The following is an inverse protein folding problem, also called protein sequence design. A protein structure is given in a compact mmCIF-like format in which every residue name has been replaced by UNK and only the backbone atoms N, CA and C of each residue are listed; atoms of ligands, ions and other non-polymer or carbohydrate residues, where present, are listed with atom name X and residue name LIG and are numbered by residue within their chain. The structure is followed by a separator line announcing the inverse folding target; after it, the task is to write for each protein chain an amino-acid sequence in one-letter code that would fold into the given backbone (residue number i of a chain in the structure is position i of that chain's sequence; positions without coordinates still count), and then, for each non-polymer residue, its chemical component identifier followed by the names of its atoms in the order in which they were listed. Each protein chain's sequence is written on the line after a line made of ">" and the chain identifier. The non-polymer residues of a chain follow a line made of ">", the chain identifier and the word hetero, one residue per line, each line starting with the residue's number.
data_IF_316997985866
#
_entry.id   IF_316997985866
#
_cell.length_a   1.000
_cell.length_b   1.000
_cell.length_c   1.000
_cell.angle_alpha   90.00
_cell.angle_beta   90.00
_cell.angle_gamma   90.00
#
_symmetry.space_group_name_H-M   'P 1'
#
loop_
_entity.id
_entity.type
_entity.pdbx_description
1 polymer ?
#
# COMPACT_ATOMS: atom_id res chain seq x y z
N UNK A 1 -36.59 -33.48 53.38
CA UNK A 1 -37.48 -33.29 54.56
C UNK A 1 -36.49 -32.02 55.03
N UNK A 2 -36.79 -30.45 55.03
CA UNK A 2 -37.39 -29.89 56.05
C UNK A 2 -36.89 -29.62 57.36
N UNK A 3 -36.43 -28.37 57.80
CA UNK A 3 -36.81 -27.12 57.57
C UNK A 3 -35.99 -25.89 58.67
N UNK A 4 -35.62 -25.19 58.00
CA UNK A 4 -35.47 -23.27 59.19
C UNK A 4 -36.07 -23.27 60.43
N UNK A 5 -36.06 -22.09 60.47
CA UNK A 5 -34.71 -21.12 60.89
C UNK A 5 -34.50 -20.13 62.37
N UNK A 6 -33.73 -19.28 62.32
CA UNK A 6 -33.85 -17.92 62.98
C UNK A 6 -32.76 -16.81 62.85
N UNK A 7 -33.36 -16.01 62.24
CA UNK A 7 -34.00 -14.28 62.79
C UNK A 7 -32.40 -13.36 62.83
N UNK A 8 -32.80 -11.98 61.96
CA UNK A 8 -32.52 -10.71 62.74
C UNK A 8 -33.72 -10.20 63.31
N UNK A 9 -33.14 -8.77 64.11
CA UNK A 9 -33.19 -7.27 63.85
C UNK A 9 -32.26 -6.49 64.42
N UNK A 10 -32.21 -5.29 63.88
CA UNK A 10 -32.14 -4.17 64.36
C UNK A 10 -31.03 -2.94 64.30
N UNK A 11 -31.65 -2.19 63.10
CA UNK A 11 -31.14 -0.69 62.92
C UNK A 11 -31.50 -0.10 63.86
N UNK A 12 -30.74 1.40 64.03
CA UNK A 12 -31.15 2.44 63.07
C UNK A 12 -30.22 3.51 63.16
N UNK A 13 -30.17 4.53 62.39
CA UNK A 13 -29.82 5.91 62.19
C UNK A 13 -29.24 6.84 63.17
N UNK A 14 -28.22 7.40 62.21
CA UNK A 14 -28.18 9.25 62.66
C UNK A 14 -27.62 9.68 61.40
N UNK A 15 -28.57 11.16 61.14
CA UNK A 15 -28.34 11.65 60.49
C UNK A 15 -28.23 13.46 60.92
N UNK A 16 -27.59 14.25 60.23
CA UNK A 16 -27.47 15.79 60.72
C UNK A 16 -26.10 16.19 61.43
N UNK A 17 -25.53 17.34 61.59
CA UNK A 17 -25.53 18.48 60.38
C UNK A 17 -24.39 19.20 60.15
N UNK A 18 -24.89 19.95 59.42
CA UNK A 18 -24.31 20.99 58.89
C UNK A 18 -23.06 22.08 60.03
N UNK A 19 -21.68 22.71 59.49
CA UNK A 19 -22.00 24.03 59.41
C UNK A 19 -20.54 23.98 58.67
N UNK A 20 -20.55 24.86 57.44
CA UNK A 20 -20.13 26.19 57.18
C UNK A 20 -18.25 26.77 57.55
N UNK A 21 -17.60 26.76 56.62
CA UNK A 21 -16.67 27.46 56.43
C UNK A 21 -16.29 28.12 55.15
N UNK A 22 -16.22 29.28 54.89
CA UNK A 22 -16.38 30.70 53.74
C UNK A 22 -15.10 30.62 52.97
N UNK A 23 -15.62 30.36 51.59
CA UNK A 23 -14.89 31.62 50.39
C UNK A 23 -13.18 32.37 50.29
N UNK A 24 -13.23 31.70 49.13
CA UNK A 24 -12.25 32.88 48.20
C UNK A 24 -12.60 32.70 47.07
N UNK A 25 -12.84 34.11 46.26
CA UNK A 25 -13.15 34.38 45.14
C UNK A 25 -12.44 34.26 44.07
N UNK A 26 -12.95 33.47 42.61
CA UNK A 26 -12.30 34.14 41.69
C UNK A 26 -12.98 35.46 41.10
N UNK A 27 -11.90 36.60 40.92
CA UNK A 27 -11.91 38.05 40.19
C UNK A 27 -10.84 37.92 38.63
N UNK A 28 -11.92 37.55 37.42
CA UNK A 28 -12.03 38.78 36.18
C UNK A 28 -12.69 38.25 35.60
N UNK A 29 -13.81 39.57 35.31
CA UNK A 29 -14.68 39.27 34.45
C UNK A 29 -13.86 40.24 33.02
N UNK A 30 -14.18 39.44 31.86
CA UNK A 30 -13.67 40.37 30.42
C UNK A 30 -15.05 40.27 30.15
N UNK A 31 -14.95 41.27 28.86
CA UNK A 31 -16.54 41.65 28.34
C UNK A 31 -16.16 40.73 26.87
N UNK A 32 -17.56 40.65 26.42
CA UNK A 32 -18.19 39.88 25.23
C UNK A 32 -17.80 41.42 24.39
N UNK A 33 -16.94 41.21 23.24
CA UNK A 33 -16.74 42.53 22.14
C UNK A 33 -17.16 41.20 20.50
N UNK A 34 -18.07 42.22 19.93
CA UNK A 34 -18.23 41.52 18.45
C UNK A 34 -17.22 41.92 17.59
N UNK A 35 -16.63 40.77 16.79
CA UNK A 35 -16.04 41.24 15.23
C UNK A 35 -15.28 40.37 14.68
N UNK A 36 -15.20 39.71 13.58
CA UNK A 36 -13.98 38.38 12.94
C UNK A 36 -13.63 39.77 11.78
N UNK A 37 -12.20 40.20 12.43
CA UNK A 37 -11.74 40.57 11.31
C UNK A 37 -10.72 39.73 10.72
N UNK A 38 -10.79 39.48 9.37
CA UNK A 38 -9.60 38.35 8.57
C UNK A 38 -8.63 38.43 8.62
N UNK A 39 -8.17 37.48 9.06
CA UNK A 39 -7.02 37.41 9.50
C UNK A 39 -6.15 36.77 8.33
N UNK A 40 -5.58 37.81 7.56
CA UNK A 40 -5.04 37.09 6.11
C UNK A 40 -3.49 36.94 6.72
N UNK A 41 -2.95 35.59 6.20
CA UNK A 41 -1.21 35.15 6.46
C UNK A 41 -0.71 35.56 5.09
N UNK A 42 0.14 36.54 5.16
CA UNK A 42 0.78 36.97 3.81
C UNK A 42 1.72 35.67 4.04
N UNK A 43 1.60 35.15 2.54
CA UNK A 43 2.85 34.20 2.10
C UNK A 43 4.09 34.85 1.40
N UNK A 44 4.78 35.07 2.44
CA UNK A 44 6.44 35.48 1.98
C UNK A 44 6.89 33.90 1.93
N UNK A 45 6.79 33.50 0.40
CA UNK A 45 7.71 32.11 0.56
C UNK A 45 8.79 32.78 -0.22
N UNK A 46 10.04 33.10 0.48
CA UNK A 46 11.59 33.46 0.39
C UNK A 46 11.84 32.48 -0.54
N UNK A 47 12.39 32.29 -1.91
CA UNK A 47 12.81 31.51 -2.55
C UNK A 47 13.68 31.05 -2.38
N UNK A 48 13.99 29.76 -1.31
CA UNK A 48 15.21 29.33 -1.20
C UNK A 48 15.10 28.59 -2.11
N UNK A 49 15.91 28.31 -2.90
CA UNK A 49 16.33 28.01 -4.33
C UNK A 49 15.86 26.25 -4.32
N UNK A 50 15.10 25.90 -5.49
CA UNK A 50 14.73 24.30 -6.12
C UNK A 50 16.22 23.66 -6.27
N UNK A 51 16.28 23.13 -5.58
CA UNK A 51 17.07 22.09 -5.62
C UNK A 51 17.11 21.56 -7.00
N UNK A 52 18.45 22.10 -8.43
CA UNK A 52 18.45 21.58 -9.57
C UNK A 52 17.81 20.25 -9.64
N UNK A 53 16.84 20.01 -10.92
CA UNK A 53 16.32 19.24 -11.52
C UNK A 53 17.39 17.93 -11.99
N UNK A 54 18.13 16.98 -10.96
CA UNK A 54 19.24 16.53 -11.28
C UNK A 54 18.64 15.48 -12.61
N UNK A 55 19.53 15.97 -13.73
CA UNK A 55 19.48 15.12 -14.98
C UNK A 55 19.43 14.27 -14.54
N UNK A 56 18.47 13.24 -15.23
CA UNK A 56 18.32 11.86 -15.05
C UNK A 56 19.16 11.38 -16.70
N UNK A 57 20.27 10.71 -15.79
CA UNK A 57 21.07 9.59 -17.05
C UNK A 57 20.66 9.99 -18.00
N UNK A 58 21.60 10.28 -18.80
CA UNK A 58 21.25 10.49 -20.25
C UNK A 58 21.75 9.07 -21.34
N UNK A 59 21.45 7.59 -20.59
CA UNK A 59 21.70 6.06 -21.12
C UNK A 59 19.98 5.69 -20.88
N UNK A 60 19.26 6.11 -19.66
CA UNK A 60 17.86 5.89 -19.46
C UNK A 60 16.85 6.31 -20.18
N UNK A 61 16.17 5.16 -20.82
CA UNK A 61 14.90 5.37 -21.60
C UNK A 61 13.27 5.33 -20.94
N UNK A 62 12.69 6.57 -21.15
CA UNK A 62 11.25 6.24 -20.73
C UNK A 62 10.65 5.12 -21.23
N UNK A 63 10.89 4.22 -20.01
CA UNK A 63 10.08 2.64 -20.26
C UNK A 63 8.36 2.93 -20.12
N UNK A 64 7.49 2.37 -21.01
CA UNK A 64 6.32 2.17 -21.06
C UNK A 64 5.30 1.06 -21.04
N UNK A 65 6.49 -0.22 -20.90
CA UNK A 65 6.17 -1.38 -20.45
C UNK A 65 4.84 -1.73 -19.91
N UNK A 66 4.48 -2.43 -19.86
CA UNK A 66 3.59 -3.22 -19.56
C UNK A 66 3.69 -4.70 -18.37
N UNK A 67 5.07 -4.74 -17.93
CA UNK A 67 5.33 -5.36 -17.30
C UNK A 67 6.57 -6.35 -17.60
N UNK A 68 7.66 -5.81 -16.79
CA UNK A 68 7.69 -4.85 -15.66
C UNK A 68 8.14 -3.75 -16.09
N UNK A 69 7.47 -2.77 -15.31
CA UNK A 69 7.53 -1.28 -15.42
C UNK A 69 8.51 -0.28 -14.80
N UNK A 70 8.47 1.20 -15.63
CA UNK A 70 9.44 1.43 -14.78
C UNK A 70 9.48 1.86 -12.92
N UNK A 71 10.93 2.30 -12.53
CA UNK A 71 11.27 3.18 -11.46
C UNK A 71 11.88 3.43 -11.15
N UNK A 72 11.90 4.56 -10.14
CA UNK A 72 13.01 6.19 -10.18
C UNK A 72 13.99 5.97 -10.29
N UNK A 73 15.05 6.31 -11.17
CA UNK A 73 16.34 6.25 -11.48
C UNK A 73 17.17 6.69 -9.93
N UNK A 74 16.82 7.27 -9.10
CA UNK A 74 17.65 7.91 -8.09
C UNK A 74 17.53 7.04 -6.93
N UNK A 75 16.06 5.98 -7.03
CA UNK A 75 16.44 5.08 -5.92
C UNK A 75 17.23 3.76 -6.77
N UNK A 76 17.42 3.31 -8.15
CA UNK A 76 17.91 2.30 -8.59
C UNK A 76 19.24 2.68 -8.36
N UNK A 77 19.96 4.06 -8.72
CA UNK A 77 21.61 3.90 -8.45
C UNK A 77 21.87 3.88 -6.93
N UNK A 78 20.74 4.37 -6.10
CA UNK A 78 21.20 4.28 -4.79
C UNK A 78 21.22 2.97 -3.76
N UNK A 79 20.57 2.20 -4.39
CA UNK A 79 20.74 0.61 -3.96
C UNK A 79 21.96 0.51 -4.90
N UNK A 80 21.64 0.34 -6.04
CA UNK A 80 23.50 0.01 -6.71
C UNK A 80 24.74 0.37 -6.03
N UNK A 81 24.53 1.60 -5.44
CA UNK A 81 26.02 1.81 -4.94
C UNK A 81 25.95 1.50 -3.72
N UNK A 82 24.98 1.15 -2.87
CA UNK A 82 24.58 -0.06 -1.40
C UNK A 82 24.61 -1.17 -1.48
N UNK A 83 25.06 -1.76 -2.06
CA UNK A 83 24.35 -2.89 -3.06
C UNK A 83 25.31 -4.15 -2.01
N UNK A 84 26.66 -3.91 -2.52
CA UNK A 84 27.60 -4.97 -2.07
C UNK A 84 28.08 -4.26 -0.49
N UNK A 85 27.91 -3.09 0.18
CA UNK A 85 28.18 -2.64 1.20
C UNK A 85 27.53 -1.55 1.85
N UNK A 86 25.96 -2.17 2.69
CA UNK A 86 25.37 -0.79 2.78
C UNK A 86 25.88 -0.14 4.20
N UNK A 87 26.12 1.60 3.56
CA UNK A 87 26.62 2.35 4.55
C UNK A 87 28.00 2.18 5.40
N UNK A 88 28.78 1.15 4.78
CA UNK A 88 30.09 0.94 5.46
C UNK A 88 29.67 -0.35 6.08
N UNK A 89 28.69 -0.94 6.54
CA UNK A 89 28.18 -2.02 7.44
C UNK A 89 29.26 -3.19 7.55
N UNK A 90 29.91 -3.63 6.08
CA UNK A 90 30.58 -4.07 5.92
C UNK A 90 30.12 -5.42 5.15
N UNK A 91 28.72 -5.51 4.89
CA UNK A 91 27.79 -6.27 4.29
C UNK A 91 26.41 -5.59 3.75
N UNK A 92 25.64 -6.64 2.78
CA UNK A 92 24.65 -6.12 1.82
C UNK A 92 23.53 -6.18 3.23
N UNK A 93 22.54 -5.44 2.47
CA UNK A 93 21.20 -5.44 2.92
C UNK A 93 20.42 -6.91 3.01
N UNK A 94 21.05 -7.13 1.75
CA UNK A 94 20.67 -8.62 1.62
C UNK A 94 20.92 -9.79 2.56
N UNK A 95 22.18 -9.72 3.17
CA UNK A 95 22.82 -10.36 4.00
C UNK A 95 22.42 -10.05 5.82
N UNK A 96 21.39 -8.79 6.11
CA UNK A 96 21.57 -8.46 7.18
C UNK A 96 20.28 -9.05 7.75
N UNK A 97 20.64 -9.38 9.17
CA UNK A 97 19.82 -9.99 10.13
C UNK A 97 18.86 -9.05 10.40
N UNK A 98 17.92 -9.53 10.44
CA UNK A 98 16.71 -7.93 10.74
C UNK A 98 16.57 -8.15 12.61
N UNK A 99 16.61 -8.53 12.78
CA UNK A 99 17.22 -8.17 14.21
C UNK A 99 18.28 -7.30 14.49
N UNK A 100 19.30 -7.22 13.73
CA UNK A 100 20.80 -5.96 13.64
C UNK A 100 20.21 -4.83 13.52
N UNK A 101 21.04 -3.72 14.18
CA UNK A 101 20.78 -2.36 14.47
C UNK A 101 20.90 -1.84 12.78
N UNK A 102 21.39 -2.27 11.54
CA UNK A 102 21.16 -1.66 10.40
C UNK A 102 20.20 -1.80 9.81
N UNK A 103 19.67 -3.20 9.64
CA UNK A 103 18.23 -3.93 9.24
C UNK A 103 16.82 -3.03 10.54
N UNK A 104 17.25 -2.76 11.57
CA UNK A 104 16.26 -1.97 12.44
C UNK A 104 16.18 -0.05 12.01
N UNK A 105 17.41 0.08 11.56
CA UNK A 105 17.18 1.23 11.29
C UNK A 105 16.63 1.59 9.90
N UNK A 106 16.96 0.74 8.93
CA UNK A 106 16.25 0.85 7.71
C UNK A 106 14.41 0.42 8.02
N UNK A 107 14.07 -0.19 8.63
CA UNK A 107 12.41 -0.35 8.68
C UNK A 107 11.97 0.94 9.75
N UNK A 108 12.48 1.40 10.78
CA UNK A 108 12.29 2.40 11.19
C UNK A 108 12.04 3.76 10.47
N UNK A 109 13.05 3.65 9.66
CA UNK A 109 13.08 4.74 8.68
C UNK A 109 12.04 4.61 7.91
N UNK A 110 11.75 3.41 7.22
CA UNK A 110 10.73 3.30 6.22
C UNK A 110 9.45 3.40 6.72
N UNK A 111 8.96 3.07 8.48
CA UNK A 111 8.11 3.67 8.79
C UNK A 111 7.62 4.98 8.78
N UNK A 112 8.42 5.83 9.25
CA UNK A 112 9.10 7.28 9.41
C UNK A 112 8.18 7.96 8.20
N UNK A 113 8.85 7.09 7.06
CA UNK A 113 8.58 8.15 5.74
C UNK A 113 7.36 8.09 5.12
N UNK A 114 6.75 6.69 5.63
CA UNK A 114 5.34 6.47 5.05
C UNK A 114 4.34 7.15 5.92
N UNK A 115 4.71 6.91 7.18
CA UNK A 115 3.86 8.08 7.71
C UNK A 115 3.80 9.47 7.47
N UNK A 116 5.13 10.14 7.29
CA UNK A 116 5.17 11.48 7.10
C UNK A 116 4.59 11.86 5.23
N UNK A 117 4.89 10.56 4.61
CA UNK A 117 4.10 10.74 3.08
C UNK A 117 2.60 10.53 2.97
N UNK A 118 1.97 9.98 4.13
CA UNK A 118 0.26 9.15 4.13
C UNK A 118 0.10 10.27 5.30
N UNK A 119 0.60 11.09 5.98
CA UNK A 119 0.23 11.66 6.78
C UNK A 119 -0.69 10.83 8.19
N UNK A 120 -0.01 9.72 8.29
CA UNK A 120 -0.28 9.04 9.22
C UNK A 120 -0.06 9.28 10.84
N UNK A 121 -1.23 9.73 11.60
CA UNK A 121 -1.86 9.95 13.11
C UNK A 121 -0.47 9.80 13.95
N UNK A 122 -0.10 9.78 15.21
CA UNK A 122 0.85 9.01 16.01
C UNK A 122 0.24 7.90 16.62
N UNK A 123 -1.18 8.41 17.14
CA UNK A 123 -1.84 7.27 17.85
C UNK A 123 -2.32 6.12 16.39
N UNK A 124 -1.68 5.69 15.45
CA UNK A 124 -1.95 4.69 14.47
C UNK A 124 -0.79 4.00 14.66
N UNK A 125 -0.86 2.66 15.04
CA UNK A 125 0.74 2.34 14.91
C UNK A 125 0.62 2.05 13.23
N UNK A 126 1.95 1.55 12.82
CA UNK A 126 2.80 1.05 11.53
C UNK A 126 3.41 -0.15 11.38
N UNK A 127 2.99 -0.78 12.01
CA UNK A 127 3.42 -2.74 11.66
C UNK A 127 3.28 -2.90 10.01
N UNK A 128 4.91 -3.12 9.66
CA UNK A 128 4.96 -3.98 8.66
C UNK A 128 4.56 -5.55 8.71
N UNK A 129 3.22 -5.59 9.46
CA UNK A 129 2.75 -6.75 9.66
C UNK A 129 1.02 -6.15 10.63
N UNK A 130 1.02 -5.39 10.37
CA UNK A 130 -0.57 -4.44 10.80
C UNK A 130 -1.66 -4.08 10.15
N UNK A 131 -1.61 -4.20 9.22
CA UNK A 131 -2.62 -4.30 7.74
C UNK A 131 -3.69 -4.76 8.34
N UNK A 132 -3.84 -5.72 8.83
CA UNK A 132 -5.25 -6.95 9.18
C UNK A 132 -5.65 -6.29 10.68
N UNK A 133 -5.56 -5.01 11.29
CA UNK A 133 -6.60 -4.27 12.23
C UNK A 133 -7.30 -3.11 11.62
N UNK A 134 -6.51 -2.47 10.55
CA UNK A 134 -7.36 -1.93 9.61
C UNK A 134 -9.04 -2.52 8.80
N UNK A 135 -8.91 -3.98 9.08
CA UNK A 135 -9.91 -5.18 7.81
C UNK A 135 -10.52 -5.69 9.13
N UNK A 136 -9.63 -5.87 9.72
CA UNK A 136 -11.23 -6.99 11.02
C UNK A 136 -10.31 -6.42 12.69
N UNK A 137 -11.18 -7.60 13.71
CA UNK A 137 -10.57 -7.56 14.95
C UNK A 137 -9.96 -8.60 15.05
N UNK A 138 -8.67 -8.70 14.96
CA UNK A 138 -7.82 -10.13 15.31
C UNK A 138 -7.97 -10.24 16.90
N UNK A 139 -8.01 -11.55 17.05
CA UNK A 139 -7.49 -11.66 18.45
C UNK A 139 -6.52 -12.95 18.49
N UNK A 140 -5.57 -12.57 19.25
CA UNK A 140 -4.49 -13.29 19.18
C UNK A 140 -4.97 -14.34 19.93
N UNK A 141 -4.61 -15.29 19.95
CA UNK A 141 -4.81 -16.63 20.46
C UNK A 141 -3.85 -17.60 21.28
N UNK A 142 -2.44 -17.21 20.82
CA UNK A 142 -1.51 -18.02 21.11
C UNK A 142 -0.34 -16.73 20.69
N UNK A 143 1.25 -16.44 21.38
CA UNK A 143 2.05 -16.37 20.18
C UNK A 143 3.70 -16.31 20.76
N UNK A 144 3.47 -17.35 22.16
CA UNK A 144 5.19 -18.45 22.20
C UNK A 144 5.71 -17.29 23.18
N UNK A 145 5.31 -15.74 23.44
CA UNK A 145 5.92 -15.04 24.31
C UNK A 145 6.48 -15.33 25.47
N UNK A 146 5.23 -16.17 26.35
CA UNK A 146 5.43 -16.13 27.52
C UNK A 146 6.58 -17.78 27.88
N UNK A 147 6.67 -18.54 26.70
CA UNK A 147 7.51 -19.83 26.55
C UNK A 147 8.39 -19.38 25.91
N UNK A 148 9.33 -18.50 25.90
CA UNK A 148 10.41 -17.97 24.76
C UNK A 148 10.69 -18.95 23.53
N UNK A 149 9.30 -18.74 22.76
CA UNK A 149 9.40 -19.67 21.44
C UNK A 149 10.00 -20.82 21.43
N UNK A 150 9.61 -21.94 22.65
CA UNK A 150 10.43 -23.11 22.50
C UNK A 150 9.71 -24.15 21.69
N UNK A 151 8.14 -24.01 21.72
CA UNK A 151 7.33 -25.04 21.32
C UNK A 151 6.46 -24.12 20.15
N UNK A 152 5.75 -25.05 19.93
CA UNK A 152 4.04 -24.73 19.23
C UNK A 152 3.22 -25.06 20.47
N UNK A 153 1.64 -24.40 20.22
CA UNK A 153 1.07 -24.71 21.64
C UNK A 153 0.59 -25.67 20.68
N UNK A 154 -0.10 -26.20 22.11
CA UNK A 154 -1.14 -27.74 22.01
C UNK A 154 -2.49 -27.04 21.03
N UNK A 155 -3.12 -28.17 20.37
CA UNK A 155 -4.21 -27.40 19.52
C UNK A 155 -5.68 -27.37 20.52
N UNK A 156 -5.77 -28.59 21.55
CA UNK A 156 -7.26 -29.16 22.40
C UNK A 156 -7.01 -27.41 23.86
N UNK A 157 -5.89 -27.05 23.98
CA UNK A 157 -5.69 -26.04 24.56
C UNK A 157 -6.02 -24.07 23.89
N UNK A 158 -6.30 -24.17 23.00
CA UNK A 158 -6.52 -22.99 22.50
C UNK A 158 -7.99 -22.35 22.09
N UNK A 159 -8.27 -21.06 22.85
CA UNK A 159 -9.28 -20.49 23.03
C UNK A 159 -9.43 -19.74 22.00
N UNK A 160 -10.27 -20.21 20.71
CA UNK A 160 -10.78 -20.14 19.53
C UNK A 160 -12.21 -19.65 19.49
N UNK A 161 -12.44 -18.23 19.55
CA UNK A 161 -13.12 -17.21 18.41
C UNK A 161 -14.11 -18.33 17.67
N UNK A 162 -15.54 -18.62 18.47
CA UNK A 162 -16.33 -19.24 17.55
C UNK A 162 -16.91 -18.66 16.13
N UNK A 163 -17.19 -17.54 16.12
CA UNK A 163 -17.63 -16.36 14.87
C UNK A 163 -15.76 -16.44 14.22
N UNK A 164 -14.48 -16.74 14.06
CA UNK A 164 -13.90 -16.36 13.83
C UNK A 164 -13.66 -16.47 12.29
N UNK A 165 -13.47 -15.86 11.24
CA UNK A 165 -13.62 -16.38 9.79
C UNK A 165 -12.53 -17.00 9.04
N UNK A 166 -11.47 -16.83 10.03
CA UNK A 166 -10.15 -17.50 9.68
C UNK A 166 -8.83 -17.88 11.10
N UNK A 167 -8.42 -18.67 11.02
CA UNK A 167 -7.38 -18.98 11.95
C UNK A 167 -6.21 -18.85 10.91
N UNK A 168 -5.24 -17.84 11.57
CA UNK A 168 -3.95 -17.43 11.13
C UNK A 168 -2.90 -17.78 11.70
N UNK A 169 -1.64 -18.56 11.22
CA UNK A 169 -0.51 -19.38 11.67
C UNK A 169 0.38 -18.74 11.02
N UNK A 170 1.79 -18.44 12.07
CA UNK A 170 2.88 -18.39 11.29
C UNK A 170 3.59 -20.09 11.00
N UNK A 171 3.53 -20.86 9.48
CA UNK A 171 3.80 -22.33 9.87
C UNK A 171 5.45 -22.23 9.94
N UNK A 172 6.06 -21.52 10.01
CA UNK A 172 7.88 -21.55 10.64
C UNK A 172 8.28 -20.52 11.00
N UNK A 173 8.36 -20.23 12.33
CA UNK A 173 8.61 -18.74 12.50
C UNK A 173 10.25 -18.85 12.74
N UNK A 174 10.88 -18.09 11.92
CA UNK A 174 12.11 -18.10 11.91
C UNK A 174 13.53 -17.99 12.94
N UNK A 175 13.20 -16.95 13.81
CA UNK A 175 13.63 -16.48 14.36
C UNK A 175 14.15 -17.53 15.62
N UNK A 176 13.14 -18.57 16.26
CA UNK A 176 13.45 -19.12 16.85
C UNK A 176 13.49 -20.38 16.62
N UNK A 177 12.77 -20.88 15.32
CA UNK A 177 13.35 -22.17 14.79
C UNK A 177 12.16 -23.25 15.25
N UNK A 178 10.79 -22.27 15.80
CA UNK A 178 9.50 -23.40 15.95
C UNK A 178 8.88 -23.37 14.60
N UNK A 179 8.84 -24.93 14.44
CA UNK A 179 7.83 -25.44 13.12
C UNK A 179 6.62 -26.48 13.55
N UNK A 180 5.42 -26.12 12.33
CA UNK A 180 4.20 -26.87 12.41
C UNK A 180 4.46 -27.70 12.05
N UNK A 181 4.89 -29.18 12.67
CA UNK A 181 4.43 -30.46 11.77
C UNK A 181 2.99 -30.71 11.57
N UNK A 182 2.16 -30.26 12.74
CA UNK A 182 1.01 -30.49 11.88
C UNK A 182 0.18 -29.08 12.36
N UNK A 183 -1.51 -28.89 11.72
CA UNK A 183 -2.41 -27.83 11.77
C UNK A 183 -3.40 -27.69 12.40
N UNK A 184 -3.42 -26.47 13.13
CA UNK A 184 -4.82 -26.48 13.77
C UNK A 184 -5.94 -26.54 12.74
N UNK A 185 -7.07 -27.00 13.28
CA UNK A 185 -8.58 -26.50 12.98
C UNK A 185 -9.13 -25.26 13.13
N UNK A 186 -9.62 -24.96 12.37
CA UNK A 186 -10.22 -23.19 13.09
C UNK A 186 -11.44 -23.56 13.77
N UNK A 187 -11.43 -22.82 15.27
CA UNK A 187 -13.01 -23.74 15.81
C UNK A 187 -14.05 -23.12 15.32
N UNK A 188 -14.76 -22.72 14.04
CA UNK A 188 -15.88 -22.38 13.23
C UNK A 188 -15.68 -22.83 12.03
N UNK A 189 -17.04 -24.07 11.87
CA UNK A 189 -16.89 -24.68 10.77
C UNK A 189 -16.68 -24.42 9.04
N UNK A 190 -17.38 -23.26 9.45
CA UNK A 190 -16.64 -22.09 8.09
C UNK A 190 -15.63 -21.67 8.17
N UNK A 191 -15.29 -21.58 9.19
CA UNK A 191 -14.04 -20.73 9.39
C UNK A 191 -12.69 -21.58 8.65
N UNK A 192 -11.82 -20.37 8.01
CA UNK A 192 -10.60 -21.06 6.99
C UNK A 192 -8.93 -21.38 7.63
N UNK A 193 -7.95 -21.88 7.44
CA UNK A 193 -6.86 -22.10 8.01
C UNK A 193 -6.09 -20.91 7.35
N UNK A 194 -5.23 -19.94 7.75
CA UNK A 194 -4.14 -18.85 6.74
C UNK A 194 -2.89 -19.14 7.50
N UNK A 195 -1.69 -19.37 6.28
CA UNK A 195 -0.66 -19.88 7.43
C UNK A 195 0.74 -18.55 6.58
N UNK A 196 0.61 -18.39 7.03
CA UNK A 196 2.27 -17.61 6.49
C UNK A 196 3.61 -18.64 6.69
N UNK A 197 3.98 -18.99 5.59
CA UNK A 197 4.74 -20.36 5.00
C UNK A 197 6.01 -19.41 4.37
N UNK A 198 6.32 -18.14 4.30
CA UNK A 198 7.58 -17.61 4.17
C UNK A 198 8.94 -18.34 4.10
N UNK A 199 8.94 -18.94 5.42
CA UNK A 199 10.51 -19.48 5.65
C UNK A 199 10.30 -20.82 5.65
N UNK A 200 9.42 -21.64 5.16
CA UNK A 200 9.11 -23.08 4.84
C UNK A 200 8.32 -23.75 3.52
N UNK A 201 8.18 -22.61 2.46
CA UNK A 201 7.07 -22.70 1.28
C UNK A 201 8.19 -23.84 0.36
N UNK A 202 7.27 -24.60 -0.30
CA UNK A 202 8.13 -25.67 -0.86
C UNK A 202 9.26 -26.72 0.09
N UNK A 203 9.53 -26.96 1.44
CA UNK A 203 10.53 -27.72 2.03
C UNK A 203 9.80 -28.77 1.99
N UNK A 204 8.95 -29.34 2.13
CA UNK A 204 8.66 -30.40 2.10
C UNK A 204 6.42 -30.74 1.58
N UNK A 205 5.99 -31.60 1.03
CA UNK A 205 4.88 -31.57 0.90
C UNK A 205 3.61 -31.28 1.29
N UNK A 206 2.99 -30.45 0.86
CA UNK A 206 1.53 -29.78 2.07
C UNK A 206 -0.17 -29.90 1.25
N UNK A 207 -0.25 -30.68 2.01
CA UNK A 207 -1.76 -30.65 1.71
C UNK A 207 -2.65 -29.49 1.59
N UNK A 208 -2.56 -28.74 0.83
CA UNK A 208 -2.84 -27.30 0.50
C UNK A 208 -4.98 -27.74 0.93
N UNK A 209 -5.56 -28.86 0.58
CA UNK A 209 -6.79 -28.84 0.90
C UNK A 209 -7.35 -27.92 2.65
N UNK A 210 -6.62 -28.39 3.56
CA UNK A 210 -6.62 -27.99 4.50
C UNK A 210 -6.53 -26.37 4.47
N UNK A 211 -6.19 -25.57 3.64
CA UNK A 211 -5.89 -24.17 3.86
C UNK A 211 -6.67 -23.63 3.13
N UNK A 212 -7.53 -22.14 3.26
CA UNK A 212 -8.02 -20.97 2.86
C UNK A 212 -7.16 -20.48 2.06
N UNK A 213 -6.08 -20.05 2.43
CA UNK A 213 -4.74 -19.18 2.20
C UNK A 213 -3.21 -19.78 3.04
N UNK A 214 -2.46 -19.57 1.58
CA UNK A 214 -1.07 -19.58 1.83
C UNK A 214 -0.61 -18.48 0.85
N UNK A 215 0.28 -17.72 2.30
CA UNK A 215 1.35 -16.83 1.51
C UNK A 215 3.10 -17.21 2.18
N UNK A 216 3.84 -16.51 1.06
CA UNK A 216 4.82 -16.83 1.22
C UNK A 216 5.86 -15.62 0.51
N UNK A 217 6.48 -14.75 1.29
CA UNK A 217 7.70 -14.24 0.66
C UNK A 217 8.68 -15.40 0.26
N UNK A 218 8.75 -14.87 -1.24
CA UNK A 218 9.64 -15.70 -2.07
C UNK A 218 11.31 -15.51 -1.08
N UNK A 219 11.87 -14.76 -0.91
CA UNK A 219 12.94 -14.03 -0.38
C UNK A 219 13.93 -15.20 0.49
N UNK A 220 13.18 -16.04 1.86
CA UNK A 220 13.27 -16.89 2.41
C UNK A 220 14.40 -18.45 2.04
N UNK A 221 13.31 -18.85 1.19
CA UNK A 221 13.28 -19.90 0.30
C UNK A 221 13.24 -20.15 -0.97
N UNK A 222 12.21 -19.55 -1.93
CA UNK A 222 12.26 -19.72 -3.33
C UNK A 222 12.26 -18.79 -4.38
N UNK A 223 13.45 -17.21 -3.53
CA UNK A 223 13.51 -16.49 -4.98
C UNK A 223 14.14 -15.41 -4.15
N UNK A 224 14.25 -14.19 -4.98
CA UNK A 224 14.91 -12.81 -4.08
C UNK A 224 13.64 -12.38 -3.58
N UNK A 225 13.75 -11.42 -3.13
CA UNK A 225 12.69 -10.50 -2.08
C UNK A 225 12.18 -9.30 -3.07
N UNK A 226 10.46 -8.64 -2.65
CA UNK A 226 10.05 -8.05 -3.78
C UNK A 226 8.92 -8.88 -4.57
N UNK A 227 9.14 -10.42 -4.41
CA UNK A 227 7.97 -11.74 -5.05
C UNK A 227 7.48 -11.72 -3.53
N UNK A 228 6.02 -12.11 -3.52
CA UNK A 228 5.13 -12.81 -2.73
C UNK A 228 4.39 -13.53 -3.74
N UNK A 229 4.04 -14.92 -2.84
CA UNK A 229 3.21 -15.58 -3.52
C UNK A 229 2.13 -15.83 -2.76
N UNK A 230 0.93 -16.15 -3.02
CA UNK A 230 -0.59 -16.17 -2.26
C UNK A 230 -0.98 -17.42 -2.97
N UNK A 231 -1.23 -18.51 -2.28
CA UNK A 231 -2.18 -19.19 -3.10
C UNK A 231 -3.57 -19.45 -2.17
N UNK A 232 -4.62 -18.97 -2.97
CA UNK A 232 -5.78 -18.67 -2.07
C UNK A 232 -6.77 -19.56 -2.70
N UNK A 233 -7.84 -20.20 -1.65
CA UNK A 233 -9.14 -20.69 -2.52
C UNK A 233 -10.15 -20.19 -3.09
N UNK A 234 -10.45 -20.35 -4.22
CA UNK A 234 -10.94 -19.73 -5.16
C UNK A 234 -12.56 -19.23 -4.87
N UNK A 235 -12.61 -19.62 -3.71
CA UNK A 235 -14.07 -19.01 -2.98
C UNK A 235 -14.09 -17.86 -2.08
N UNK A 236 -13.16 -17.88 -1.97
CA UNK A 236 -12.72 -16.59 -0.94
C UNK A 236 -12.19 -15.02 -1.60
N UNK A 237 -12.34 -15.01 -3.09
CA UNK A 237 -11.64 -14.16 -3.82
C UNK A 237 -13.26 -13.44 -4.20
N UNK A 238 -13.07 -11.90 -4.12
CA UNK A 238 -13.94 -11.25 -4.42
C UNK A 238 -14.68 -10.74 -3.08
N UNK A 239 -15.35 -9.16 -3.46
CA UNK A 239 -16.10 -8.82 -2.12
C UNK A 239 -15.42 -8.04 -1.23
N UNK A 240 -13.75 -7.67 -1.68
CA UNK A 240 -13.01 -7.21 -0.66
C UNK A 240 -13.75 -5.74 -0.06
N UNK A 241 -13.53 -5.14 0.80
CA UNK A 241 -13.83 -3.87 1.42
C UNK A 241 -13.06 -2.75 0.61
N UNK A 242 -14.03 -1.71 0.55
CA UNK A 242 -13.79 -0.48 -0.37
C UNK A 242 -12.14 0.25 0.36
N UNK A 243 -11.98 -0.09 1.65
CA UNK A 243 -10.85 0.59 2.04
C UNK A 243 -9.35 -0.12 2.25
N UNK A 244 -9.72 -1.31 1.22
CA UNK A 244 -8.37 -1.89 0.85
C UNK A 244 -7.50 -1.50 -0.26
N UNK A 245 -6.65 -0.87 0.19
CA UNK A 245 -5.44 -0.02 -0.77
C UNK A 245 -5.40 -0.93 -2.26
N UNK A 246 -5.65 -0.05 -3.33
CA UNK A 246 -5.84 -0.47 -4.51
C UNK A 246 -7.33 -0.96 -4.67
N UNK A 247 -8.29 -0.39 -4.17
CA UNK A 247 -9.71 -0.88 -4.91
C UNK A 247 -9.78 -0.52 -6.45
N UNK A 248 -10.84 -1.58 -6.54
CA UNK A 248 -10.70 -1.48 -8.49
C UNK A 248 -11.03 -0.49 -8.89
N UNK A 249 -12.33 0.86 -7.80
CA UNK A 249 -13.16 2.02 -8.14
C UNK A 249 -12.52 3.02 -7.76
N UNK A 250 -11.46 3.01 -6.92
CA UNK A 250 -10.29 4.31 -7.16
C UNK A 250 -9.17 4.00 -8.31
N UNK A 251 -8.56 2.91 -8.72
CA UNK A 251 -8.04 2.25 -9.80
C UNK A 251 -8.69 2.65 -11.19
N UNK A 252 -9.94 2.60 -11.22
CA UNK A 252 -10.89 2.79 -12.64
C UNK A 252 -10.87 4.43 -12.50
N UNK A 253 -11.35 5.13 -11.70
CA UNK A 253 -11.62 6.49 -11.96
C UNK A 253 -10.63 7.42 -12.00
N UNK A 254 -9.42 6.45 -11.98
CA UNK A 254 -7.60 7.28 -12.16
C UNK A 254 -7.19 6.86 -13.29
N UNK A 255 -7.54 5.97 -13.80
CA UNK A 255 -7.88 5.49 -15.52
C UNK A 255 -8.59 5.95 -16.19
N UNK A 256 -9.73 6.05 -15.91
CA UNK A 256 -10.69 7.17 -16.61
C UNK A 256 -10.13 8.49 -16.52
N UNK A 257 -9.77 9.16 -16.03
CA UNK A 257 -9.18 10.19 -15.85
C UNK A 257 -7.97 10.28 -16.73
N UNK A 258 -7.08 9.31 -16.79
CA UNK A 258 -6.29 9.65 -17.84
C UNK A 258 -6.30 9.21 -19.07
N UNK A 259 -6.94 8.24 -19.31
CA UNK A 259 -7.41 8.43 -20.52
C UNK A 259 -8.23 8.92 -21.11
N UNK A 260 -9.16 9.38 -20.29
CA UNK A 260 -9.77 11.08 -20.69
C UNK A 260 -9.27 11.77 -21.43
N UNK A 261 -8.32 12.46 -21.11
CA UNK A 261 -7.19 13.26 -21.09
C UNK A 261 -6.90 13.45 -22.49
N UNK A 262 -6.22 11.81 -22.78
CA UNK A 262 -5.46 11.69 -24.00
C UNK A 262 -6.53 11.54 -25.10
N UNK A 263 -7.65 10.58 -24.89
CA UNK A 263 -8.57 10.76 -25.56
C UNK A 263 -9.64 11.98 -26.73
N UNK A 264 -9.56 13.10 -25.36
CA UNK A 264 -9.94 14.21 -25.60
C UNK A 264 -9.03 14.91 -26.37
N UNK A 265 -7.83 15.04 -25.95
CA UNK A 265 -6.82 15.54 -27.16
C UNK A 265 -6.54 14.80 -28.29
N UNK A 266 -6.75 13.73 -29.01
CA UNK A 266 -6.51 12.95 -30.52
C UNK A 266 -8.48 12.87 -30.71
N UNK A 267 -9.71 13.25 -30.15
CA UNK A 267 -10.77 13.56 -31.10
C UNK A 267 -11.29 15.14 -31.00
N UNK A 268 -10.03 15.98 -30.38
CA UNK A 268 -10.49 17.41 -30.52
C UNK A 268 -9.21 17.99 -31.65
N UNK A 269 -8.60 16.78 -32.33
CA UNK A 269 -7.48 17.23 -32.90
C UNK A 269 -7.72 17.75 -34.56
N UNK A 270 -9.17 17.53 -34.93
CA UNK A 270 -9.68 17.48 -35.99
C UNK A 270 -9.33 16.70 -37.02
N UNK A 271 -8.71 15.39 -36.43
CA UNK A 271 -8.23 14.13 -37.15
C UNK A 271 -7.22 14.03 -37.49
N UNK A 272 -6.21 15.01 -37.04
CA UNK A 272 -4.76 15.18 -37.08
C UNK A 272 -4.20 13.53 -36.64
N UNK A 273 -4.81 13.48 -35.15
CA UNK A 273 -4.53 12.09 -34.80
C UNK A 273 -6.04 11.37 -34.78
N UNK A 274 -5.95 10.58 -34.95
CA UNK A 274 -6.72 9.17 -35.17
C UNK A 274 -6.67 8.17 -34.29
N UNK A 275 -7.37 7.67 -33.78
CA UNK A 275 -8.00 6.47 -32.72
C UNK A 275 -8.66 5.54 -33.70
N UNK A 276 -8.54 4.34 -34.35
CA UNK A 276 -9.66 3.46 -34.93
C UNK A 276 -10.52 2.72 -34.35
N UNK A 277 -10.52 3.33 -32.70
CA UNK A 277 -11.43 2.23 -32.10
C UNK A 277 -12.60 2.72 -31.75
N UNK A 278 -13.93 2.59 -31.89
CA UNK A 278 -15.26 3.08 -31.87
C UNK A 278 -15.28 3.86 -29.94
N UNK A 279 -15.92 5.01 -29.90
CA UNK A 279 -15.92 5.10 -28.39
C UNK A 279 -16.50 4.44 -27.72
N UNK A 280 -17.28 3.58 -27.76
CA UNK A 280 -17.87 2.81 -26.97
C UNK A 280 -17.04 1.92 -25.99
N UNK A 281 -16.17 1.45 -26.85
CA UNK A 281 -14.93 0.38 -26.82
C UNK A 281 -13.80 0.80 -26.56
N UNK A 282 -13.31 2.03 -26.58
CA UNK A 282 -12.18 2.09 -26.50
C UNK A 282 -11.50 2.09 -24.67
N UNK A 283 -10.38 1.47 -24.95
CA UNK A 283 -9.14 0.72 -23.62
C UNK A 283 -9.33 2.07 -22.76
N UNK A 284 -9.07 2.08 -21.40
CA UNK A 284 -8.90 2.93 -20.95
C UNK A 284 -7.05 2.65 -20.48
N UNK A 285 -6.37 1.59 -21.09
CA UNK A 285 -5.01 0.75 -20.72
C UNK A 285 -4.46 1.40 -21.94
N UNK A 286 -4.85 0.98 -23.11
CA UNK A 286 -4.07 0.85 -24.21
C UNK A 286 -4.65 1.70 -25.42
N UNK A 287 -3.98 2.71 -25.88
CA UNK A 287 -4.71 3.88 -26.60
C UNK A 287 -3.52 4.10 -27.69
N UNK A 288 -4.33 3.13 -29.15
CA UNK A 288 -3.87 3.29 -29.93
C UNK A 288 -4.11 4.43 -31.18
N UNK A 289 -3.70 5.30 -32.06
CA UNK A 289 -3.62 5.84 -32.74
C UNK A 289 -2.53 6.11 -34.30
N UNK A 290 -3.18 6.67 -34.63
CA UNK A 290 -1.79 7.12 -36.12
C UNK A 290 -2.36 8.66 -36.19
N UNK A 291 -1.23 9.02 -36.99
CA UNK A 291 -1.70 10.51 -37.86
C UNK A 291 -1.68 10.26 -39.13
N UNK A 292 -2.97 11.08 -39.43
CA UNK A 292 -3.47 11.89 -40.88
C UNK A 292 -2.18 11.70 -41.52
N UNK A 293 -1.12 12.24 -41.56
CA UNK A 293 0.16 12.33 -41.99
C UNK A 293 1.39 11.29 -41.65
N UNK A 294 0.77 9.51 -42.27
CA UNK A 294 1.92 8.82 -41.53
C UNK A 294 3.24 8.85 -41.63
N UNK A 295 3.55 9.82 -42.59
CA UNK A 295 5.29 10.28 -43.28
C UNK A 295 5.38 10.34 -41.71
N UNK A 296 4.49 11.04 -41.05
CA UNK A 296 5.26 12.13 -39.55
C UNK A 296 5.58 11.13 -38.37
N UNK A 297 5.01 9.85 -38.46
CA UNK A 297 5.09 9.13 -37.45
C UNK A 297 6.53 8.31 -37.10
N UNK A 298 7.30 8.69 -38.03
CA UNK A 298 8.59 8.52 -37.33
C UNK A 298 9.78 9.41 -36.72
N UNK A 299 8.98 10.65 -37.05
CA UNK A 299 9.44 12.39 -36.80
C UNK A 299 8.63 12.23 -34.97
N UNK A 300 7.73 12.09 -34.94
CA UNK A 300 6.72 11.69 -33.61
C UNK A 300 7.19 10.94 -32.94
N UNK A 301 7.96 10.14 -32.83
CA UNK A 301 8.44 9.20 -32.05
C UNK A 301 9.70 9.55 -31.81
N UNK A 302 10.42 9.82 -32.75
CA UNK A 302 11.86 10.51 -32.32
C UNK A 302 12.22 11.70 -31.52
N UNK A 303 10.93 12.84 -31.79
CA UNK A 303 10.57 13.90 -30.87
C UNK A 303 10.21 13.62 -29.64
N UNK A 304 8.92 12.32 -29.62
CA UNK A 304 8.57 11.82 -28.22
C UNK A 304 10.22 11.29 -27.27
N UNK A 305 10.64 10.45 -27.91
CA UNK A 305 11.86 10.23 -27.67
C UNK A 305 12.73 11.14 -26.86
N UNK A 306 13.50 11.98 -27.79
CA UNK A 306 13.72 13.78 -27.00
C UNK A 306 13.35 14.27 -25.52
N UNK A 307 11.82 14.08 -26.09
CA UNK A 307 10.98 14.21 -24.51
C UNK A 307 10.86 13.57 -23.90
N UNK A 308 11.32 12.68 -23.60
CA UNK A 308 11.54 11.41 -22.55
C UNK A 308 10.09 10.54 -22.45
N UNK A 309 9.85 10.29 -23.76
CA UNK A 309 8.33 9.30 -23.77
C UNK A 309 8.76 8.48 -24.98
N UNK A 310 9.13 6.92 -24.25
CA UNK A 310 9.64 6.08 -25.10
C UNK A 310 8.81 5.03 -25.61
N UNK A 311 9.02 4.02 -26.20
CA UNK A 311 7.92 2.85 -26.11
C UNK A 311 6.73 3.16 -26.51
N UNK A 312 6.32 4.03 -27.37
CA UNK A 312 4.74 4.95 -27.78
C UNK A 312 4.59 4.05 -29.40
N UNK A 313 5.84 3.64 -30.26
CA UNK A 313 5.47 2.86 -31.14
C UNK A 313 4.45 1.88 -31.61
N UNK A 314 3.47 2.01 -32.15
CA UNK A 314 2.26 1.18 -32.34
C UNK A 314 2.90 -0.39 -32.80
N UNK A 315 1.74 -1.35 -32.70
CA UNK A 315 2.02 -2.66 -33.34
C UNK A 315 2.80 -2.61 -34.71
N UNK A 316 3.51 -3.78 -35.21
CA UNK A 316 3.29 -3.68 -36.74
C UNK A 316 2.47 -3.73 -37.97
N UNK A 317 1.55 -4.28 -37.00
CA UNK A 317 0.22 -4.68 -38.35
C UNK A 317 -0.21 -3.07 -38.20
N UNK A 318 -0.43 -2.42 -37.74
CA UNK A 318 -1.26 -0.94 -37.34
C UNK A 318 -0.57 0.20 -37.56
N UNK A 319 0.91 0.62 -37.81
CA UNK A 319 1.59 1.63 -37.64
C UNK A 319 1.38 2.01 -36.41
N UNK A 320 1.80 3.55 -36.84
CA UNK A 320 0.99 4.76 -35.54
C UNK A 320 2.06 4.59 -34.31
N UNK A 321 1.67 4.94 -33.15
CA UNK A 321 1.59 4.67 -31.88
C UNK A 321 0.82 4.03 -31.23
N UNK A 322 0.74 3.68 -29.72
CA UNK A 322 0.41 3.08 -28.93
C UNK A 322 0.34 3.37 -27.43
N UNK A 323 -0.35 4.72 -26.92
CA UNK A 323 0.30 4.81 -25.47
C UNK A 323 -0.46 3.71 -24.45
N UNK A 324 0.73 2.91 -23.66
CA UNK A 324 0.02 2.39 -22.59
C UNK A 324 -0.08 3.02 -21.25
N UNK A 325 -0.82 3.25 -20.65
CA UNK A 325 -1.26 3.78 -19.26
C UNK A 325 -2.10 3.02 -18.28
N UNK A 326 -1.22 2.23 -17.98
CA UNK A 326 -1.58 1.65 -16.66
C UNK A 326 -1.23 1.98 -15.61
N UNK A 327 -2.05 1.28 -14.16
CA UNK A 327 -1.98 1.75 -12.80
C UNK A 327 -1.16 2.86 -12.55
N UNK A 328 0.42 2.44 -13.11
CA UNK A 328 1.47 3.09 -12.26
C UNK A 328 2.14 4.48 -13.16
N UNK A 329 1.38 4.64 -14.57
CA UNK A 329 1.64 6.08 -15.22
C UNK A 329 1.24 6.42 -14.16
N UNK A 330 1.51 7.97 -14.22
CA UNK A 330 1.29 8.97 -13.63
C UNK A 330 0.31 10.05 -14.25
N UNK A 331 -0.32 10.74 -13.92
CA UNK A 331 -1.42 12.03 -14.93
C UNK A 331 -0.64 12.55 -15.34
N UNK A 332 0.38 13.11 -15.00
CA UNK A 332 1.08 14.04 -15.42
C UNK A 332 2.03 13.72 -16.86
N UNK A 333 2.71 12.05 -16.92
CA UNK A 333 2.84 11.62 -17.63
C UNK A 333 1.89 11.68 -18.79
N UNK A 334 0.42 11.66 -18.72
CA UNK A 334 -0.37 11.64 -19.98
C UNK A 334 -0.59 13.25 -19.89
N UNK A 335 -0.78 14.02 -19.33
CA UNK A 335 -0.99 15.12 -19.26
C UNK A 335 0.84 15.69 -20.43
N UNK A 336 1.33 15.31 -20.19
CA UNK A 336 2.84 15.68 -20.56
C UNK A 336 2.61 15.01 -22.28
N UNK A 337 2.26 14.06 -22.57
CA UNK A 337 1.89 13.61 -23.64
C UNK A 337 0.90 14.24 -24.59
N UNK A 338 -0.32 14.75 -23.87
CA UNK A 338 -1.06 15.12 -24.77
C UNK A 338 -0.34 16.53 -25.13
N UNK A 339 0.54 17.34 -24.02
CA UNK A 339 1.10 18.90 -24.56
C UNK A 339 1.97 18.75 -25.82
N UNK A 340 2.87 17.96 -25.56
CA UNK A 340 3.88 17.45 -26.91
C UNK A 340 2.92 17.29 -28.20
N UNK A 341 1.58 16.16 -27.97
CA UNK A 341 0.74 16.24 -29.06
C UNK A 341 0.45 17.29 -29.62
N UNK A 342 -0.19 18.29 -29.07
CA UNK A 342 -0.32 19.86 -29.15
C UNK A 342 0.50 20.35 -30.01
N UNK A 343 1.53 20.59 -29.09
CA UNK A 343 2.54 21.48 -29.90
C UNK A 343 3.29 20.71 -31.33
N UNK A 344 3.48 19.33 -31.32
CA UNK A 344 3.36 18.41 -32.90
C UNK A 344 2.61 18.98 -33.40
N UNK A 345 1.35 18.82 -33.25
CA UNK A 345 0.02 19.08 -34.41
C UNK A 345 -0.19 20.93 -34.72
N UNK A 346 0.96 21.96 -34.00
CA UNK A 346 0.61 23.40 -33.99
C UNK A 346 2.00 23.02 -35.32
N UNK A 347 3.10 22.42 -34.51
CA UNK A 347 4.25 22.79 -35.68
C UNK A 347 3.71 21.93 -36.69
N UNK A 348 2.71 21.38 -37.34
CA UNK A 348 2.63 20.60 -38.42
C UNK A 348 1.63 20.40 -39.67
N UNK A 349 0.78 21.32 -38.77
CA UNK A 349 -0.74 21.92 -39.26
C UNK A 349 -0.41 23.44 -39.90
#
# INVERSE_FOLDING_TARGET
>A
MAATPLTTPHTPLLQKTLQSHAFLKPKTTFHYGTSPKPFSIPCSSTLQGRPPLQSQSRDRVFNFADGPATLPENVLLKAQSELYNWRGSGMSVMEMSHRGKDFRSIIEKAESDLRALLNIPEEYAVLFLQEAKKYCKPKVVWNGKLENYVRVPSFDGLELSPNAKYLHICANETIYGTEFKNYPVPGNPNGVLVADMSSNFCSKPVDVTKFGLINAGAQKHVGPSGVCIVIVRKDLIGNAQEITPGGLKEVEKKNEMKAGVLYNAIDESKGFYRCPVDKSVRSLMNVPFTLEKSELEGEFLKEAEKEKMVQLKGHRSVGGMQASIYNAMPLAGVEKLVSFMKDFQEKHT
#
